data_IF_545143642753
#
_entry.id   IF_545143642753
#
_cell.length_a   1.000
_cell.length_b   1.000
_cell.length_c   1.000
_cell.angle_alpha   90.00
_cell.angle_beta   90.00
_cell.angle_gamma   90.00
#
_symmetry.space_group_name_H-M   'P 1'
#
loop_
_entity.id
_entity.type
_entity.pdbx_description
1 polymer ?
#
# COMPACT_ATOMS: atom_id res chain seq x y z
N UNK A 1 10.47 0.02 0.78
CA UNK A 1 9.94 -0.43 1.65
C UNK A 1 9.95 -2.23 1.71
N UNK A 2 9.71 -2.71 2.58
CA UNK A 2 9.72 -4.35 2.90
C UNK A 2 8.28 -4.71 2.34
N UNK A 3 7.92 -6.26 1.60
CA UNK A 3 6.85 -6.57 1.78
C UNK A 3 7.70 -7.88 2.06
N UNK A 4 6.44 -8.93 2.86
CA UNK A 4 6.91 -10.08 3.20
C UNK A 4 5.73 -11.09 2.97
N UNK A 5 6.37 -12.04 2.36
CA UNK A 5 5.64 -13.12 1.28
C UNK A 5 5.77 -14.22 2.48
N UNK A 6 4.75 -14.65 3.32
CA UNK A 6 4.77 -16.52 3.95
C UNK A 6 4.33 -17.24 3.04
N UNK A 7 4.61 -18.54 3.19
CA UNK A 7 4.09 -19.99 2.85
C UNK A 7 5.10 -20.33 1.02
N UNK A 8 4.76 -20.94 1.04
CA UNK A 8 4.86 -21.55 -0.62
C UNK A 8 4.19 -21.04 -1.38
N UNK A 9 4.56 -20.22 -2.29
CA UNK A 9 3.68 -19.88 -3.28
C UNK A 9 3.09 -21.21 -4.61
N UNK A 10 4.16 -22.10 -4.40
CA UNK A 10 3.98 -23.46 -5.62
C UNK A 10 3.03 -24.19 -4.84
N UNK A 11 2.78 -24.02 -3.60
CA UNK A 11 1.53 -25.05 -3.43
C UNK A 11 0.02 -24.38 -3.77
N UNK A 12 -0.09 -22.97 -3.60
CA UNK A 12 -1.48 -22.46 -4.46
C UNK A 12 -1.61 -22.52 -5.75
N UNK A 13 -2.92 -23.05 -6.31
CA UNK A 13 -3.63 -23.57 -7.45
C UNK A 13 -3.21 -21.46 -8.45
N UNK A 14 -3.26 -20.66 -7.44
CA UNK A 14 -2.47 -18.70 -8.44
C UNK A 14 -1.15 -19.06 -7.90
N UNK A 15 -0.23 -20.22 -8.03
CA UNK A 15 1.27 -19.84 -8.21
C UNK A 15 1.91 -19.02 -9.00
N UNK A 16 1.88 -18.70 -10.05
CA UNK A 16 1.94 -18.17 -11.29
C UNK A 16 1.69 -16.74 -10.91
N UNK A 17 -0.10 -16.22 -11.02
CA UNK A 17 0.23 -14.68 -10.39
C UNK A 17 0.74 -14.53 -9.48
N UNK A 18 0.53 -15.09 -7.92
CA UNK A 18 1.31 -14.54 -6.86
C UNK A 18 2.82 -14.45 -7.23
N UNK A 19 3.24 -15.41 -7.92
CA UNK A 19 4.89 -15.13 -8.41
C UNK A 19 5.22 -13.77 -9.39
N UNK A 20 4.07 -13.80 -10.22
CA UNK A 20 4.11 -12.15 -10.91
C UNK A 20 3.71 -11.09 -10.19
N UNK A 21 3.14 -11.05 -9.19
CA UNK A 21 2.38 -10.19 -8.40
C UNK A 21 3.91 -9.77 -7.56
N UNK A 22 4.75 -10.66 -7.21
CA UNK A 22 6.09 -10.34 -6.43
C UNK A 22 7.06 -10.27 -7.12
N UNK A 23 7.61 -9.94 -8.31
CA UNK A 23 8.00 -9.46 -9.02
C UNK A 23 7.68 -7.88 -9.59
N UNK A 24 6.74 -7.89 -9.53
CA UNK A 24 6.03 -6.67 -10.35
C UNK A 24 6.28 -5.67 -8.89
N UNK A 25 6.38 -6.16 -7.77
CA UNK A 25 6.05 -5.12 -6.77
C UNK A 25 8.28 -5.10 -6.42
N UNK A 26 8.87 -6.45 -6.60
CA UNK A 26 10.23 -6.25 -6.07
C UNK A 26 10.99 -4.71 -7.40
N UNK A 27 10.31 -5.33 -8.38
CA UNK A 27 10.93 -4.79 -9.80
C UNK A 27 10.78 -3.60 -10.09
N UNK A 28 9.54 -3.17 -10.22
CA UNK A 28 8.57 -1.65 -11.05
C UNK A 28 7.65 -1.30 -9.30
N UNK A 29 7.95 -1.93 -8.68
CA UNK A 29 7.56 -1.13 -7.54
C UNK A 29 8.59 -0.61 -6.74
N UNK A 30 9.52 -1.54 -6.26
CA UNK A 30 11.14 -1.27 -5.55
C UNK A 30 11.21 -1.61 -4.27
N UNK A 31 10.05 -2.50 -3.77
CA UNK A 31 10.33 -3.32 -2.48
C UNK A 31 11.18 -4.41 -2.48
N UNK A 32 11.84 -4.27 -1.08
CA UNK A 32 12.58 -5.21 -0.57
C UNK A 32 11.17 -6.66 -0.41
N UNK A 33 10.93 -7.65 -1.20
CA UNK A 33 10.48 -8.74 -1.00
C UNK A 33 10.68 -10.03 -0.81
N UNK A 34 10.61 -9.84 0.92
CA UNK A 34 11.26 -11.44 1.43
C UNK A 34 10.28 -11.99 1.30
N UNK A 35 10.83 -13.48 1.26
CA UNK A 35 9.87 -14.60 1.37
C UNK A 35 10.28 -15.20 2.20
N UNK A 36 9.52 -16.09 2.97
CA UNK A 36 9.40 -17.01 4.14
C UNK A 36 8.48 -18.14 4.19
N UNK A 37 9.05 -19.61 4.27
CA UNK A 37 8.25 -21.17 3.95
C UNK A 37 7.03 -21.14 4.67
N UNK A 38 7.35 -20.07 6.17
CA UNK A 38 6.08 -20.02 6.95
C UNK A 38 6.40 -19.16 8.12
N UNK A 39 5.06 -19.80 9.26
CA UNK A 39 5.18 -18.70 10.41
C UNK A 39 6.44 -18.72 11.42
N UNK A 40 7.18 -19.83 11.28
CA UNK A 40 8.22 -20.01 12.15
C UNK A 40 9.50 -19.01 11.36
N UNK A 41 9.60 -19.09 10.10
CA UNK A 41 10.76 -18.16 9.38
C UNK A 41 10.02 -17.05 9.50
N UNK A 42 8.83 -17.00 9.14
CA UNK A 42 8.65 -15.03 9.23
C UNK A 42 9.20 -14.76 10.95
N UNK A 43 8.41 -15.32 12.05
CA UNK A 43 9.19 -14.60 13.45
C UNK A 43 10.62 -14.68 13.88
N UNK A 44 11.24 -15.75 13.27
CA UNK A 44 12.59 -15.82 13.13
C UNK A 44 13.37 -14.62 12.45
N UNK A 45 12.63 -14.13 11.24
CA UNK A 45 13.03 -12.72 10.42
C UNK A 45 12.51 -11.49 11.15
N UNK A 46 11.57 -11.74 11.65
CA UNK A 46 11.41 -10.31 11.90
C UNK A 46 12.41 -10.57 13.39
N UNK A 47 12.72 -11.11 14.72
CA UNK A 47 13.77 -11.49 15.43
C UNK A 47 14.78 -10.49 14.95
N UNK A 48 15.54 -11.47 13.99
CA UNK A 48 16.48 -10.66 13.10
C UNK A 48 16.55 -9.14 12.86
N UNK A 49 15.24 -8.82 12.23
CA UNK A 49 15.03 -7.50 12.01
C UNK A 49 15.31 -6.51 12.89
N UNK A 50 14.66 -6.83 13.95
CA UNK A 50 14.57 -6.24 15.11
C UNK A 50 15.72 -5.77 16.18
N UNK A 51 16.39 -7.24 16.38
CA UNK A 51 17.90 -7.04 16.94
C UNK A 51 18.93 -6.34 15.84
N UNK A 52 19.04 -6.16 14.77
CA UNK A 52 19.83 -5.69 13.75
C UNK A 52 19.45 -4.09 14.16
N UNK A 53 17.98 -3.79 13.99
CA UNK A 53 17.90 -2.42 13.88
C UNK A 53 18.02 -1.70 15.39
N UNK A 54 18.14 -2.66 16.43
CA UNK A 54 18.00 -1.75 18.00
C UNK A 54 19.85 -1.82 17.87
N UNK A 55 20.79 -2.39 17.27
CA UNK A 55 22.23 -2.83 17.30
C UNK A 55 22.57 -1.73 16.22
N UNK A 56 22.30 -1.33 15.29
CA UNK A 56 22.36 -0.26 14.53
C UNK A 56 22.83 0.99 15.43
N UNK A 57 20.99 1.37 15.49
CA UNK A 57 20.89 2.64 16.29
C UNK A 57 22.15 2.85 17.39
N UNK A 58 22.09 1.91 18.37
CA UNK A 58 22.77 1.66 19.34
C UNK A 58 24.50 1.86 19.15
N UNK A 59 24.76 1.36 17.78
CA UNK A 59 26.08 2.08 17.39
C UNK A 59 26.44 3.43 17.01
N UNK A 60 25.39 3.86 15.73
CA UNK A 60 25.33 4.81 14.94
C UNK A 60 24.55 6.48 15.67
N UNK A 61 24.14 5.88 16.85
CA UNK A 61 23.45 7.41 17.35
C UNK A 61 24.80 8.30 18.38
N UNK A 62 24.70 9.28 17.96
CA UNK A 62 25.68 10.29 18.72
C UNK A 62 24.59 10.18 20.22
N UNK A 63 25.27 10.56 21.60
CA UNK A 63 24.56 10.67 22.55
C UNK A 63 24.17 11.97 22.59
N UNK A 64 24.51 12.96 21.94
CA UNK A 64 23.59 14.59 21.62
C UNK A 64 22.84 14.06 21.34
N UNK A 65 21.59 13.45 21.64
CA UNK A 65 19.97 13.36 20.96
C UNK A 65 19.28 14.71 20.70
N UNK A 66 19.91 15.97 20.24
CA UNK A 66 19.97 17.10 19.93
C UNK A 66 19.56 17.13 18.11
N UNK A 67 20.16 16.17 17.72
CA UNK A 67 20.65 15.73 16.02
C UNK A 67 19.45 15.31 15.50
N UNK A 68 18.66 14.46 15.89
CA UNK A 68 17.73 13.52 15.73
C UNK A 68 16.03 14.01 15.53
N UNK A 69 16.01 15.35 15.87
CA UNK A 69 14.69 16.10 16.19
C UNK A 69 14.39 15.95 14.36
N UNK A 70 13.77 15.13 14.05
CA UNK A 70 13.28 15.19 12.49
C UNK A 70 13.97 14.19 11.08
N UNK A 71 14.27 12.87 11.60
CA UNK A 71 14.82 11.80 10.80
C UNK A 71 13.46 11.00 10.66
N UNK A 72 12.88 10.57 11.85
CA UNK A 72 11.37 9.80 11.81
C UNK A 72 10.71 10.64 12.68
N UNK A 73 9.25 10.66 11.92
CA UNK A 73 7.57 10.87 12.43
C UNK A 73 7.56 10.22 14.18
N UNK A 74 7.36 11.29 15.13
CA UNK A 74 6.62 10.22 16.02
C UNK A 74 5.17 9.61 16.00
N UNK A 75 5.17 8.53 16.64
CA UNK A 75 4.53 7.11 16.00
C UNK A 75 2.80 7.34 15.76
N UNK A 76 2.07 8.74 16.85
CA UNK A 76 1.21 8.83 16.49
C UNK A 76 0.90 10.14 15.14
N UNK A 77 1.74 10.57 14.94
CA UNK A 77 2.01 11.66 13.56
C UNK A 77 1.68 11.00 12.59
N UNK A 78 2.84 9.58 12.42
CA UNK A 78 2.69 8.43 11.24
C UNK A 78 1.37 7.76 11.12
N UNK A 79 0.73 7.28 12.58
CA UNK A 79 -0.59 6.56 12.12
C UNK A 79 -1.88 7.66 11.92
N UNK A 80 -1.96 9.37 12.09
CA UNK A 80 -2.37 10.04 11.98
C UNK A 80 -2.54 9.68 9.99
N UNK A 81 -1.15 9.82 9.92
CA UNK A 81 -1.00 10.23 8.33
C UNK A 81 -1.59 8.62 7.46
N UNK A 82 -1.31 7.49 8.17
CA UNK A 82 -1.62 6.50 7.73
C UNK A 82 -3.41 6.82 7.54
N UNK A 83 -4.05 7.56 8.63
CA UNK A 83 -5.58 7.40 8.54
C UNK A 83 -5.81 8.28 7.31
N UNK A 84 -5.33 9.15 7.29
CA UNK A 84 -5.63 10.47 5.89
C UNK A 84 -5.40 9.71 4.55
N UNK A 85 -4.82 8.92 4.51
CA UNK A 85 -4.56 8.17 3.22
C UNK A 85 -5.56 7.54 2.98
N UNK A 86 -6.10 6.71 3.90
CA UNK A 86 -7.55 5.79 3.90
C UNK A 86 -8.80 6.12 3.74
N UNK A 87 -8.68 7.64 3.82
CA UNK A 87 -9.66 8.31 3.38
C UNK A 87 -10.38 7.89 2.11
N UNK A 88 -11.40 8.33 1.80
CA UNK A 88 -11.96 7.96 0.50
C UNK A 88 -12.97 8.80 0.27
N UNK A 89 -12.97 10.00 -0.65
CA UNK A 89 -14.34 11.10 -1.09
C UNK A 89 -15.57 10.03 -2.05
N UNK A 90 -16.15 11.18 -2.09
CA UNK A 90 -17.43 10.32 -3.14
C UNK A 90 -17.23 10.05 -3.96
N UNK A 91 -16.23 10.91 -4.52
CA UNK A 91 -15.91 10.97 -5.98
C UNK A 91 -15.20 9.68 -5.83
N UNK A 92 -14.05 9.86 -5.46
CA UNK A 92 -13.32 7.87 -5.35
C UNK A 92 -13.89 7.11 -5.67
N UNK A 93 -14.70 6.98 -4.65
CA UNK A 93 -15.56 5.62 -4.68
C UNK A 93 -16.59 5.34 -6.37
N UNK A 94 -17.21 6.69 -6.85
CA UNK A 94 -18.13 6.95 -7.95
C UNK A 94 -17.01 6.54 -8.79
N UNK A 95 -15.66 7.14 -9.09
CA UNK A 95 -15.04 6.07 -9.89
C UNK A 95 -14.48 5.07 -10.07
N UNK A 96 -14.38 4.33 -9.11
CA UNK A 96 -14.48 2.78 -8.71
C UNK A 96 -15.51 2.17 -9.24
N UNK A 97 -16.83 2.73 -8.85
CA UNK A 97 -17.96 2.10 -9.76
C UNK A 97 -18.04 2.00 -10.61
N UNK A 98 -17.55 2.97 -11.52
CA UNK A 98 -17.72 3.39 -12.84
C UNK A 98 -16.80 2.30 -13.85
N UNK A 99 -15.64 1.68 -13.08
CA UNK A 99 -14.80 1.21 -13.66
C UNK A 99 -15.07 -0.59 -13.41
N UNK A 100 -16.38 -0.75 -12.66
CA UNK A 100 -16.62 -2.28 -12.93
C UNK A 100 -17.84 -2.51 -14.15
N UNK A 101 -17.91 -0.93 -14.79
CA UNK A 101 -18.50 -1.32 -16.37
C UNK A 101 -17.71 -2.46 -17.26
N UNK A 102 -18.06 -3.07 -17.69
CA UNK A 102 -17.04 -3.45 -18.93
C UNK A 102 -16.38 -2.48 -19.53
N UNK A 103 -15.18 -2.02 -20.14
CA UNK A 103 -14.58 -1.12 -21.22
C UNK A 103 -14.15 0.06 -20.52
N UNK A 104 -14.90 0.42 -19.05
CA UNK A 104 -14.41 1.76 -18.54
C UNK A 104 -13.19 1.52 -17.40
N UNK A 105 -12.09 2.23 -18.18
CA UNK A 105 -10.54 2.67 -17.93
C UNK A 105 -11.06 3.61 -16.74
N UNK A 106 -9.51 3.54 -16.07
CA UNK A 106 -9.03 4.46 -15.06
C UNK A 106 -9.47 5.94 -15.81
N UNK A 107 -8.94 5.98 -17.03
CA UNK A 107 -9.48 7.94 -17.65
C UNK A 107 -10.47 7.72 -18.22
N UNK A 108 -11.62 6.70 -18.44
CA UNK A 108 -12.77 6.50 -18.77
C UNK A 108 -13.64 7.27 -17.44
N UNK A 109 -13.23 7.03 -16.19
CA UNK A 109 -13.57 7.08 -15.16
C UNK A 109 -13.63 8.87 -14.65
N UNK A 110 -12.15 8.41 -14.80
CA UNK A 110 -12.00 10.25 -14.39
C UNK A 110 -12.54 11.13 -15.51
N UNK A 111 -12.46 11.02 -16.80
CA UNK A 111 -13.37 12.09 -17.31
C UNK A 111 -14.86 11.95 -17.43
N UNK A 112 -15.23 11.48 -16.88
CA UNK A 112 -17.01 10.96 -16.36
C UNK A 112 -17.26 12.14 -14.95
N UNK A 113 -16.22 11.89 -14.37
CA UNK A 113 -16.50 12.59 -12.76
C UNK A 113 -15.55 13.96 -12.86
N UNK A 114 -14.70 14.00 -13.83
CA UNK A 114 -14.70 15.73 -14.57
C UNK A 114 -15.91 16.12 -14.79
N UNK A 115 -17.00 15.98 -15.03
CA UNK A 115 -18.03 16.27 -15.61
C UNK A 115 -19.50 16.16 -14.38
N UNK A 116 -19.68 14.83 -13.94
CA UNK A 116 -20.56 14.50 -13.44
C UNK A 116 -19.51 14.15 -11.69
N UNK A 117 -19.08 15.29 -10.62
CA UNK A 117 -18.31 14.33 -9.63
C UNK A 117 -19.33 13.48 -8.72
N UNK A 118 -20.46 13.12 -8.65
CA UNK A 118 -21.08 12.51 -7.69
C UNK A 118 -22.07 11.54 -9.01
N UNK A 119 -22.50 10.17 -8.10
CA UNK A 119 -23.56 9.47 -9.25
C UNK A 119 -24.70 10.72 -9.10
N UNK A 120 -25.46 11.15 -7.87
CA UNK A 120 -26.29 12.18 -7.55
C UNK A 120 -26.33 13.58 -9.36
N UNK A 121 -25.07 14.07 -9.05
CA UNK A 121 -24.57 14.87 -10.45
C UNK A 121 -24.97 14.02 -11.83
N UNK A 122 -24.75 12.80 -11.92
CA UNK A 122 -24.87 12.24 -13.20
C UNK A 122 -26.60 11.87 -13.53
N UNK A 123 -27.09 11.37 -12.14
CA UNK A 123 -28.42 10.80 -12.04
C UNK A 123 -29.10 12.14 -12.47
N UNK A 124 -28.85 13.31 -11.90
CA UNK A 124 -30.03 14.56 -12.29
C UNK A 124 -29.61 15.27 -13.91
N UNK A 125 -28.36 14.89 -14.39
CA UNK A 125 -28.38 14.95 -15.30
C UNK A 125 -29.33 14.14 -16.46
N UNK A 126 -29.21 12.93 -16.32
CA UNK A 126 -29.88 12.23 -17.34
C UNK A 126 -31.76 12.44 -16.61
N UNK A 127 -32.36 12.57 -15.61
CA UNK A 127 -33.94 13.01 -15.60
C UNK A 127 -33.80 14.77 -15.95
N UNK A 128 -33.29 15.63 -16.72
CA UNK A 128 -33.23 16.61 -17.36
C UNK A 128 -33.88 15.80 -19.16
N UNK A 129 -33.08 14.88 -19.46
CA UNK A 129 -33.37 14.24 -20.95
C UNK A 129 -34.78 13.20 -21.01
#
# INVERSE_FOLDING_TARGET
>A
MIFLVEGDPNTSEAAESIKTACFTTEILEGFDVQRTSGLHDTLRKYAYLTRAIAQYYKLHLPEDHSKLSGVCPPFNEFIKRCQELDKMTVSDVFSIQLMQVPQVTEEVAIAVVDLYPTLVSLANAYSLL
#
